data_IF_300893406393
#
_entry.id   IF_300893406393
#
_cell.length_a   1.000
_cell.length_b   1.000
_cell.length_c   1.000
_cell.angle_alpha   90.00
_cell.angle_beta   90.00
_cell.angle_gamma   90.00
#
_symmetry.space_group_name_H-M   'P 1'
#
loop_
_entity.id
_entity.type
_entity.pdbx_description
1 polymer ?
#
# COMPACT_ATOMS: atom_id res chain seq x y z
N UNK A 1 4.94 10.50 8.98
CA UNK A 1 3.32 11.07 8.00
C UNK A 1 3.41 12.03 8.06
N UNK A 2 2.83 12.49 6.72
CA UNK A 2 2.68 13.97 7.13
C UNK A 2 1.53 14.65 7.48
N UNK A 3 1.27 16.07 8.50
CA UNK A 3 0.77 16.12 9.35
C UNK A 3 -1.03 15.82 9.13
N UNK A 4 -1.22 16.43 7.44
CA UNK A 4 -2.71 16.55 6.83
C UNK A 4 -3.54 14.83 7.47
N UNK A 5 -2.02 14.23 7.53
CA UNK A 5 -2.85 12.66 7.34
C UNK A 5 -2.75 11.95 8.77
N UNK A 6 -2.65 13.07 9.76
CA UNK A 6 -2.49 12.27 11.12
C UNK A 6 -3.61 12.04 11.92
N UNK A 7 -5.01 12.50 11.25
CA UNK A 7 -6.60 11.79 11.75
C UNK A 7 -6.40 10.71 11.32
N UNK A 8 -5.73 9.82 10.99
CA UNK A 8 -5.66 8.24 10.13
C UNK A 8 -5.85 7.84 10.95
N UNK A 9 -6.66 6.49 11.27
CA UNK A 9 -6.18 5.53 12.16
C UNK A 9 -4.99 4.42 11.96
N UNK A 10 -4.20 4.97 12.68
CA UNK A 10 -3.28 3.86 13.33
C UNK A 10 -1.98 4.98 12.51
N UNK A 11 -2.35 6.01 12.48
CA UNK A 11 -1.16 6.77 12.09
C UNK A 11 0.12 6.97 12.97
N UNK A 12 -0.22 7.30 14.43
CA UNK A 12 0.63 7.21 15.37
C UNK A 12 0.85 5.78 15.95
N UNK A 13 0.80 4.63 15.23
CA UNK A 13 1.73 3.68 15.24
C UNK A 13 2.81 3.47 13.58
N UNK A 14 2.44 4.18 12.84
CA UNK A 14 3.82 4.38 12.00
C UNK A 14 5.34 4.42 12.46
N UNK A 15 5.66 3.65 12.49
CA UNK A 15 7.31 3.81 13.29
C UNK A 15 8.57 3.81 12.03
N UNK A 16 9.47 4.56 12.18
CA UNK A 16 10.50 4.27 11.47
C UNK A 16 11.71 3.30 11.40
N UNK A 17 12.54 2.77 10.48
CA UNK A 17 13.31 1.67 10.10
C UNK A 17 13.97 1.52 11.60
N UNK A 18 14.84 2.51 12.68
CA UNK A 18 15.48 2.40 13.15
C UNK A 18 14.59 1.82 14.85
N UNK A 19 13.27 1.93 14.45
CA UNK A 19 12.11 1.23 15.63
C UNK A 19 11.67 -0.24 15.64
N UNK A 20 12.28 -0.68 14.07
CA UNK A 20 11.74 -2.11 13.64
C UNK A 20 12.99 -3.09 14.36
N UNK A 21 12.20 -3.84 15.79
CA UNK A 21 13.26 -4.35 16.53
C UNK A 21 13.20 -5.94 16.91
N UNK A 22 11.75 -6.19 16.15
CA UNK A 22 11.14 -7.65 16.11
C UNK A 22 11.80 -8.33 15.02
N UNK A 23 11.89 -9.89 14.98
CA UNK A 23 12.06 -10.55 13.56
C UNK A 23 10.67 -10.34 12.80
N UNK A 24 10.46 -10.43 11.46
CA UNK A 24 9.42 -10.50 10.82
C UNK A 24 9.55 -11.42 9.58
N UNK A 25 8.40 -12.13 9.40
CA UNK A 25 8.55 -13.24 7.88
C UNK A 25 8.19 -12.53 6.76
N UNK A 26 7.97 -11.43 6.24
CA UNK A 26 7.11 -11.36 5.22
C UNK A 26 7.18 -9.47 5.48
N UNK A 27 7.49 -9.56 3.89
CA UNK A 27 7.67 -8.03 3.80
C UNK A 27 6.05 -7.29 2.75
N UNK A 28 5.32 -6.59 3.16
CA UNK A 28 4.20 -6.22 2.51
C UNK A 28 4.84 -4.79 2.17
N UNK A 29 5.07 -4.30 0.57
CA UNK A 29 5.41 -3.10 -0.06
C UNK A 29 4.14 -2.60 -0.80
N UNK A 30 3.29 -1.29 -0.72
CA UNK A 30 2.32 -0.86 -0.96
C UNK A 30 2.51 0.57 -1.51
N UNK A 31 2.10 0.28 -2.93
CA UNK A 31 2.18 1.68 -3.45
C UNK A 31 3.83 2.66 -3.63
N UNK A 32 4.23 1.70 -4.46
CA UNK A 32 5.97 1.87 -4.68
C UNK A 32 6.15 1.45 -5.94
N UNK A 33 5.98 1.63 -6.98
CA UNK A 33 6.81 1.43 -8.71
C UNK A 33 7.89 0.76 -8.67
N UNK A 34 8.57 0.86 -7.67
CA UNK A 34 10.47 0.46 -8.12
C UNK A 34 10.86 0.73 -6.42
N UNK A 35 12.16 -0.91 -6.70
CA UNK A 35 12.79 -0.80 -4.65
C UNK A 35 13.65 0.28 -4.69
N UNK A 36 14.06 1.29 -5.13
CA UNK A 36 14.44 2.33 -4.90
C UNK A 36 13.32 3.46 -3.50
N UNK A 37 12.10 3.30 -4.41
CA UNK A 37 11.06 3.86 -3.50
C UNK A 37 10.57 3.89 -2.20
N UNK A 38 11.54 2.69 -1.66
CA UNK A 38 10.74 1.91 -0.02
C UNK A 38 11.93 2.64 0.76
N UNK A 39 13.15 3.39 0.23
CA UNK A 39 13.80 3.85 0.87
C UNK A 39 14.60 3.14 2.03
N UNK A 40 15.42 3.99 2.80
CA UNK A 40 16.08 2.86 4.22
C UNK A 40 15.65 1.99 4.72
N UNK A 41 14.10 1.94 4.54
CA UNK A 41 13.44 0.61 5.50
C UNK A 41 13.52 -0.82 4.58
N UNK A 42 13.98 -1.06 3.48
CA UNK A 42 14.34 -1.92 2.68
C UNK A 42 16.01 -1.69 1.89
N UNK A 43 16.57 -2.78 2.83
CA UNK A 43 17.41 -3.36 2.62
C UNK A 43 17.66 -4.90 1.76
N UNK A 44 18.25 -4.96 0.17
CA UNK A 44 18.69 -5.83 -0.45
C UNK A 44 19.50 -7.25 0.47
N UNK A 45 20.25 -6.73 1.06
CA UNK A 45 21.60 -7.85 1.18
C UNK A 45 20.69 -8.10 2.50
N UNK A 46 19.94 -7.45 3.73
CA UNK A 46 19.49 -7.69 4.78
C UNK A 46 18.39 -8.35 4.78
N UNK A 47 17.64 -8.14 3.55
CA UNK A 47 15.86 -8.71 3.79
C UNK A 47 15.91 -9.94 2.50
N UNK A 48 17.23 -10.34 2.07
CA UNK A 48 16.97 -11.49 1.15
C UNK A 48 16.31 -12.63 1.34
N UNK A 49 16.31 -12.76 2.67
CA UNK A 49 15.58 -14.30 2.93
C UNK A 49 14.33 -13.93 3.18
N UNK A 50 13.60 -12.52 3.30
CA UNK A 50 12.46 -12.26 3.80
C UNK A 50 11.72 -12.69 2.54
N UNK A 51 10.09 -12.77 2.28
CA UNK A 51 9.59 -12.61 1.19
C UNK A 51 9.03 -11.33 1.21
N UNK A 52 8.92 -10.70 -0.17
CA UNK A 52 8.44 -9.31 -0.62
C UNK A 52 7.38 -9.77 -1.13
N UNK A 53 6.25 -9.14 -0.76
CA UNK A 53 4.95 -8.91 -1.68
C UNK A 53 4.58 -7.67 -1.90
N UNK A 54 4.73 -7.36 -3.02
CA UNK A 54 4.69 -6.28 -3.96
C UNK A 54 2.58 -5.64 -3.87
N UNK A 55 1.90 -4.70 -3.78
CA UNK A 55 1.23 -4.75 -4.47
C UNK A 55 1.21 -3.24 -4.58
N UNK A 56 0.47 -3.24 -5.92
CA UNK A 56 0.99 -1.41 -6.70
C UNK A 56 0.10 -1.63 -7.77
N UNK A 57 -0.72 -0.22 -7.80
CA UNK A 57 -1.33 -0.02 -9.73
C UNK A 57 -0.94 1.21 -10.37
N UNK A 58 0.70 1.52 -10.35
CA UNK A 58 1.68 1.70 -10.83
C UNK A 58 2.40 1.19 -12.69
N UNK A 59 1.86 1.89 -13.59
CA UNK A 59 2.11 1.18 -14.90
C UNK A 59 3.79 0.60 -15.14
N UNK A 60 4.42 2.07 -14.07
CA UNK A 60 5.54 1.46 -14.25
C UNK A 60 6.29 0.94 -13.19
N UNK A 61 5.74 -0.04 -12.45
CA UNK A 61 5.83 -1.16 -11.67
C UNK A 61 6.76 -2.02 -11.95
N UNK A 62 8.09 -2.26 -11.67
CA UNK A 62 8.73 -2.81 -12.25
C UNK A 62 9.30 -4.41 -11.39
N UNK A 63 8.15 -4.78 -11.04
CA UNK A 63 7.69 -6.27 -10.41
C UNK A 63 8.69 -6.49 -9.22
N UNK A 64 9.67 -6.07 -8.85
CA UNK A 64 10.99 -6.10 -7.94
C UNK A 64 10.54 -7.05 -6.68
N UNK A 65 9.08 -7.64 -6.38
CA UNK A 65 8.76 -8.68 -5.20
C UNK A 65 9.30 -9.70 -5.71
N UNK A 66 9.30 -10.41 -4.79
CA UNK A 66 9.02 -12.13 -4.98
C UNK A 66 7.75 -12.22 -5.59
N UNK A 67 6.74 -11.51 -4.89
CA UNK A 67 5.40 -11.91 -5.68
C UNK A 67 4.87 -10.62 -5.65
N UNK A 68 3.99 -10.44 -7.05
CA UNK A 68 3.74 -8.99 -7.17
C UNK A 68 2.10 -9.13 -8.06
N UNK A 69 1.02 -8.43 -6.88
CA UNK A 69 0.04 -7.87 -7.68
C UNK A 69 0.24 -6.61 -8.17
N UNK A 70 0.41 -6.67 -9.15
CA UNK A 70 0.20 -5.39 -10.37
C UNK A 70 -1.00 -5.24 -10.79
N UNK A 71 -2.28 -4.31 -10.65
CA UNK A 71 -2.94 -3.96 -11.51
C UNK A 71 -3.49 -2.59 -12.05
N UNK A 72 -2.75 -2.38 -12.94
CA UNK A 72 -2.77 -0.70 -13.36
C UNK A 72 -3.98 -0.21 -13.71
N UNK A 73 -5.17 -1.09 -13.71
CA UNK A 73 -6.42 -0.79 -14.39
C UNK A 73 -7.14 -0.04 -13.17
N UNK A 74 -6.58 -0.37 -11.66
CA UNK A 74 -6.93 0.36 -10.81
C UNK A 74 -6.64 1.70 -10.66
N UNK A 75 -7.56 2.72 -9.85
CA UNK A 75 -7.12 3.80 -9.89
C UNK A 75 -6.63 4.43 -8.51
N UNK A 76 -6.15 3.28 -7.67
CA UNK A 76 -5.53 3.63 -6.36
C UNK A 76 -5.05 2.32 -6.04
N UNK A 77 -4.09 2.13 -5.18
CA UNK A 77 -3.52 1.02 -4.55
C UNK A 77 -4.80 0.91 -3.79
N UNK A 78 -5.57 1.10 -2.86
CA UNK A 78 -6.40 1.36 -2.17
C UNK A 78 -7.75 0.15 -2.38
N UNK A 79 -7.48 1.11 -3.90
CA UNK A 79 -8.63 0.18 -4.60
C UNK A 79 -8.65 -1.76 -4.34
N UNK A 80 -7.15 -1.80 -4.90
CA UNK A 80 -6.50 -3.07 -4.55
C UNK A 80 -6.82 -4.06 -3.41
N UNK A 81 -6.71 -3.10 -2.36
CA UNK A 81 -7.25 -3.10 -0.64
C UNK A 81 -8.23 -3.76 -0.83
N UNK A 82 -9.38 -3.14 -1.31
CA UNK A 82 -10.51 -3.14 -1.09
C UNK A 82 -11.28 -4.67 -1.52
N UNK A 83 -10.91 -5.41 -2.67
CA UNK A 83 -10.63 -6.33 -3.34
C UNK A 83 -9.78 -7.39 -2.03
N UNK A 84 -9.22 -7.33 -1.67
CA UNK A 84 -8.63 -8.15 -0.68
C UNK A 84 -8.90 -7.77 0.24
N UNK A 85 -9.73 -7.32 0.85
CA UNK A 85 -10.25 -7.34 2.38
C UNK A 85 -11.91 -8.07 2.12
N UNK A 86 -12.63 -7.96 1.12
CA UNK A 86 -13.39 -8.68 0.25
C UNK A 86 -13.34 -10.43 0.28
N UNK A 87 -11.90 -10.44 -0.07
CA UNK A 87 -11.57 -11.55 -0.98
C UNK A 87 -11.00 -12.15 0.66
N UNK A 88 -10.47 -11.68 1.96
CA UNK A 88 -10.44 -12.27 3.09
C UNK A 88 -11.81 -12.49 4.01
N UNK A 89 -12.58 -12.52 3.59
CA UNK A 89 -14.07 -12.46 4.16
C UNK A 89 -13.75 -11.59 5.79
N UNK A 90 -13.40 -9.91 5.49
CA UNK A 90 -13.10 -9.12 6.85
C UNK A 90 -14.14 -7.93 5.94
N UNK A 91 -14.81 -7.77 7.61
CA UNK A 91 -15.09 -6.52 7.73
C UNK A 91 -14.67 -5.27 7.34
N UNK A 92 -15.49 -4.74 6.21
CA UNK A 92 -15.22 -3.12 5.89
C UNK A 92 -15.84 -1.95 7.33
N UNK A 93 -14.91 -2.33 8.09
CA UNK A 93 -15.82 -1.49 9.47
C UNK A 93 -15.04 0.07 9.02
N UNK A 94 -15.44 1.10 10.12
CA UNK A 94 -15.14 2.72 9.85
C UNK A 94 -14.17 2.76 9.94
N UNK A 95 -13.12 2.13 10.61
CA UNK A 95 -11.45 2.49 10.61
C UNK A 95 -10.83 2.43 8.97
N UNK A 96 -11.00 0.81 8.51
CA UNK A 96 -10.40 0.72 7.63
C UNK A 96 -11.02 1.24 6.28
N UNK A 97 -12.77 1.18 6.30
CA UNK A 97 -13.09 2.43 5.37
C UNK A 97 -12.60 3.64 5.21
N UNK A 98 -12.42 4.74 6.27
CA UNK A 98 -11.35 5.64 6.41
C UNK A 98 -10.26 5.90 5.72
N UNK A 99 -9.50 4.39 6.41
CA UNK A 99 -8.04 4.74 5.48
C UNK A 99 -8.16 4.68 4.06
N UNK A 100 -8.69 3.55 4.00
CA UNK A 100 -8.99 2.88 1.84
C UNK A 100 -9.79 4.08 1.49
N UNK A 101 -10.86 4.69 1.64
CA UNK A 101 -11.37 6.12 1.20
C UNK A 101 -10.73 7.31 0.82
N UNK A 102 -9.47 7.59 2.03
CA UNK A 102 -8.78 8.50 2.06
C UNK A 102 -7.80 8.12 0.94
N UNK A 103 -6.88 6.87 0.74
CA UNK A 103 -6.05 6.74 0.05
C UNK A 103 -6.66 6.57 -1.68
N UNK A 104 -8.22 6.08 -1.66
CA UNK A 104 -8.72 6.02 -3.07
C UNK A 104 -9.18 7.85 -3.84
N UNK A 105 -9.39 8.33 -2.66
CA UNK A 105 -9.59 9.96 -3.08
C UNK A 105 -8.96 10.75 -3.08
N UNK A 106 -7.48 10.37 -2.27
CA UNK A 106 -6.20 11.41 -2.77
C UNK A 106 -5.55 11.17 -4.58
N UNK A 107 -5.65 9.66 -4.31
CA UNK A 107 -5.00 9.09 -6.01
C UNK A 107 -6.15 9.42 -7.00
N UNK A 108 -7.34 9.71 -6.94
CA UNK A 108 -8.18 9.91 -8.03
C UNK A 108 -8.12 11.51 -8.18
N UNK A 109 -7.34 12.11 -7.21
CA UNK A 109 -7.86 14.05 -7.54
C UNK A 109 -9.15 14.02 -6.85
N UNK A 110 -10.10 13.26 -5.89
CA UNK A 110 -11.16 13.09 -5.54
C UNK A 110 -12.15 12.79 -6.91
N UNK A 111 -11.73 11.82 -7.28
CA UNK A 111 -12.92 10.70 -8.33
C UNK A 111 -12.64 11.89 -9.72
N UNK A 112 -11.49 12.70 -9.95
CA UNK A 112 -11.43 13.77 -11.18
C UNK A 112 -10.49 13.01 -12.04
N UNK A 113 -9.77 12.35 -11.83
CA UNK A 113 -8.49 11.62 -12.66
C UNK A 113 -9.14 10.75 -13.65
N UNK A 114 -8.38 10.63 -14.87
CA UNK A 114 -9.18 10.09 -15.98
C UNK A 114 -9.61 8.17 -15.95
N UNK A 115 -8.98 7.70 -14.77
CA UNK A 115 -8.81 6.09 -14.52
C UNK A 115 -10.27 5.77 -13.47
N UNK A 116 -11.08 7.13 -13.10
CA UNK A 116 -12.39 7.10 -12.22
C UNK A 116 -13.36 6.30 -13.11
N UNK A 117 -13.98 4.94 -12.81
CA UNK A 117 -14.96 4.40 -13.72
C UNK A 117 -16.31 3.83 -12.58
N UNK A 118 -17.11 3.09 -13.27
CA UNK A 118 -18.06 2.65 -12.07
C UNK A 118 -17.49 1.60 -11.07
N UNK A 119 -16.48 1.21 -11.16
CA UNK A 119 -15.67 0.65 -9.75
C UNK A 119 -15.04 1.03 -8.64
N UNK A 120 -14.72 2.39 -9.19
CA UNK A 120 -14.13 3.28 -8.39
C UNK A 120 -15.26 4.21 -7.79
#
# INVERSE_FOLDING_TARGET
>A
TPAELKFLPGAADIVGPKQITDAYDLIICLDASSVDRMGHIYQSEAHAHIPLFVIDHHITNTRFGHINWVAPDCAATCQMLVYLVDSLGLPLDETLATCLLTGLVTDTLCFRTSNTNARV
#
